data_IF_094187869685
#
_entry.id   IF_094187869685
#
_cell.length_a   1.000
_cell.length_b   1.000
_cell.length_c   1.000
_cell.angle_alpha   90.00
_cell.angle_beta   90.00
_cell.angle_gamma   90.00
#
_symmetry.space_group_name_H-M   'P 1'
#
loop_
_entity.id
_entity.type
_entity.pdbx_description
1 polymer ?
#
# COMPACT_ATOMS: atom_id res chain seq x y z
N UNK A 1 1.68 25.28 35.53
CA UNK A 1 0.68 25.37 35.53
C UNK A 1 0.02 26.01 34.41
N UNK A 2 0.07 25.23 33.55
CA UNK A 2 -0.65 26.32 32.11
C UNK A 2 -1.35 26.00 31.41
N UNK A 3 -2.62 25.48 31.27
CA UNK A 3 -3.82 24.84 30.53
C UNK A 3 -3.65 24.98 28.73
N UNK A 4 -3.45 24.17 28.32
CA UNK A 4 -3.02 24.25 26.72
C UNK A 4 -4.10 24.75 26.12
N UNK A 5 -4.02 26.03 24.95
CA UNK A 5 -5.20 26.41 24.44
C UNK A 5 -4.90 26.13 23.37
N UNK A 6 -4.38 25.11 22.41
CA UNK A 6 -4.30 24.20 20.98
C UNK A 6 -3.25 22.65 21.40
N UNK A 7 -4.40 22.27 20.97
CA UNK A 7 -3.44 20.59 20.85
C UNK A 7 -3.78 20.34 19.70
N UNK A 8 -2.71 19.27 19.29
CA UNK A 8 -2.60 18.87 17.54
C UNK A 8 -2.53 17.26 17.70
N UNK A 9 -3.59 16.68 17.38
CA UNK A 9 -3.31 14.81 16.94
C UNK A 9 -3.71 14.70 15.41
N UNK A 10 -2.51 13.53 15.29
CA UNK A 10 -2.51 12.89 14.18
C UNK A 10 -3.28 11.43 14.10
N UNK A 11 -3.76 11.07 13.55
CA UNK A 11 -4.63 9.20 13.28
C UNK A 11 -4.29 9.20 11.85
N UNK A 12 -4.31 7.67 11.78
CA UNK A 12 -4.83 7.55 10.79
C UNK A 12 -5.95 5.76 10.88
N UNK A 13 -6.42 5.86 9.80
CA UNK A 13 -7.26 5.18 9.83
C UNK A 13 -6.56 4.03 8.45
N UNK A 14 -6.91 2.59 8.51
CA UNK A 14 -6.92 1.92 7.63
C UNK A 14 -8.02 0.72 7.64
N UNK A 15 -8.92 0.01 6.30
CA UNK A 15 -9.55 -0.66 6.12
C UNK A 15 -9.01 -1.23 5.07
N UNK A 16 -9.73 -2.82 5.30
CA UNK A 16 -9.25 -4.30 3.96
C UNK A 16 -9.82 -3.86 2.55
N UNK A 17 -10.93 -2.77 2.89
CA UNK A 17 -11.08 -2.08 1.56
C UNK A 17 -11.37 -0.79 1.65
N UNK A 18 -11.60 0.00 -0.08
CA UNK A 18 -11.71 1.59 -0.12
C UNK A 18 -13.02 2.16 1.16
N UNK A 19 -13.82 1.38 0.99
CA UNK A 19 -15.63 1.46 1.48
C UNK A 19 -15.02 1.31 3.47
N UNK A 20 -14.69 0.35 3.77
CA UNK A 20 -14.69 0.36 5.35
C UNK A 20 -13.12 1.09 5.72
N UNK A 21 -12.51 1.54 4.97
CA UNK A 21 -11.29 2.94 5.59
C UNK A 21 -12.32 4.32 5.55
N UNK A 22 -12.79 4.11 4.49
CA UNK A 22 -14.14 5.58 4.21
C UNK A 22 -14.67 5.76 5.48
N UNK A 23 -15.64 4.77 5.64
CA UNK A 23 -16.60 4.17 7.25
C UNK A 23 -15.46 4.78 8.15
N UNK A 24 -14.21 4.00 8.43
CA UNK A 24 -13.67 3.92 9.46
C UNK A 24 -13.31 5.94 9.86
N UNK A 25 -13.00 6.37 8.60
CA UNK A 25 -12.57 7.63 8.86
C UNK A 25 -13.51 8.63 9.06
N UNK A 26 -14.84 8.60 8.26
CA UNK A 26 -15.75 9.69 8.73
C UNK A 26 -16.63 8.92 10.13
N UNK A 27 -15.83 8.06 10.95
CA UNK A 27 -16.17 7.60 12.15
C UNK A 27 -15.65 8.24 13.32
N UNK A 28 -14.08 7.72 12.91
CA UNK A 28 -13.30 9.17 14.03
C UNK A 28 -13.40 10.74 13.86
N UNK A 29 -14.02 10.86 12.61
CA UNK A 29 -14.32 11.99 12.22
C UNK A 29 -15.89 12.64 13.40
N UNK A 30 -16.58 11.91 13.36
CA UNK A 30 -17.88 12.17 14.25
C UNK A 30 -17.64 11.82 15.84
N UNK A 31 -16.76 11.23 15.65
CA UNK A 31 -16.39 10.93 17.18
C UNK A 31 -15.66 12.11 17.46
N UNK A 32 -14.86 13.09 17.25
CA UNK A 32 -13.48 13.79 17.39
C UNK A 32 -14.51 15.18 17.29
N UNK A 33 -15.42 15.49 16.46
CA UNK A 33 -16.45 16.52 16.39
C UNK A 33 -17.26 16.48 17.83
N UNK A 34 -18.06 15.04 18.08
CA UNK A 34 -18.66 15.22 19.37
C UNK A 34 -17.83 15.17 20.09
N UNK A 35 -16.68 15.28 20.62
CA UNK A 35 -16.40 14.52 21.98
C UNK A 35 -16.12 16.44 22.22
N UNK A 36 -15.44 17.34 20.79
CA UNK A 36 -15.01 18.83 20.78
C UNK A 36 -16.32 19.27 21.27
N UNK A 37 -17.63 18.96 20.84
CA UNK A 37 -18.88 19.78 21.08
C UNK A 37 -19.38 19.47 22.93
N UNK A 38 -18.85 18.29 22.88
CA UNK A 38 -19.11 17.92 24.33
C UNK A 38 -18.45 18.88 25.30
N UNK A 39 -17.48 19.29 25.02
CA UNK A 39 -16.31 19.63 26.14
C UNK A 39 -16.12 21.97 25.48
N UNK A 40 -17.00 21.61 25.14
CA UNK A 40 -16.90 23.10 23.75
C UNK A 40 -15.69 23.68 24.00
N UNK A 41 -14.69 23.15 22.68
CA UNK A 41 -14.30 23.43 22.85
C UNK A 41 -14.22 23.43 20.95
N UNK A 42 -13.39 24.55 19.91
CA UNK A 42 -13.47 24.34 18.64
C UNK A 42 -12.55 23.07 18.09
N UNK A 43 -12.91 22.54 17.11
CA UNK A 43 -11.93 21.30 16.59
C UNK A 43 -11.77 21.96 15.03
N UNK A 44 -10.72 21.16 14.60
CA UNK A 44 -11.25 20.95 12.83
C UNK A 44 -10.31 19.80 12.57
N UNK A 45 -11.29 18.73 11.77
CA UNK A 45 -10.37 17.74 10.43
C UNK A 45 -10.07 18.02 9.77
N UNK A 46 -8.88 17.46 9.91
CA UNK A 46 -8.38 17.23 7.89
C UNK A 46 -7.68 16.38 7.48
N UNK A 47 -8.32 16.04 6.20
CA UNK A 47 -7.16 14.60 5.55
C UNK A 47 -6.16 15.24 4.99
N UNK A 48 -5.12 14.77 5.74
CA UNK A 48 -3.51 15.13 5.25
C UNK A 48 -3.26 14.51 4.01
N UNK A 49 -3.75 13.11 3.77
CA UNK A 49 -3.07 11.88 2.56
C UNK A 49 -3.98 10.71 2.80
N UNK A 50 -4.30 10.14 1.39
CA UNK A 50 -4.88 8.61 1.35
C UNK A 50 -4.08 8.00 0.30
N UNK A 51 -4.34 6.86 0.51
CA UNK A 51 -3.94 5.74 -0.52
C UNK A 51 -5.14 5.02 -0.64
N UNK A 52 -5.45 4.95 -1.47
CA UNK A 52 -6.40 3.92 -2.33
C UNK A 52 -6.13 2.65 -2.26
N UNK A 53 -7.43 1.82 -1.60
CA UNK A 53 -7.30 0.36 -2.06
C UNK A 53 -7.31 -0.01 -3.60
N UNK A 54 -6.80 -1.32 -4.09
CA UNK A 54 -7.01 -1.54 -5.03
C UNK A 54 -7.45 -3.09 -5.24
N UNK A 55 -7.70 -3.68 -6.23
CA UNK A 55 -7.69 -5.48 -6.04
C UNK A 55 -7.33 -5.38 -7.24
N UNK A 56 -5.98 -6.16 -7.24
CA UNK A 56 -5.25 -6.59 -8.45
C UNK A 56 -5.92 -7.77 -9.58
N UNK A 57 -5.66 -7.77 -10.60
CA UNK A 57 -6.58 -8.46 -11.67
C UNK A 57 -5.81 -9.52 -11.99
N UNK A 58 -6.32 -10.73 -11.85
CA UNK A 58 -6.33 -11.55 -12.39
C UNK A 58 -5.31 -12.11 -13.72
N UNK A 59 -5.31 -11.69 -14.71
CA UNK A 59 -4.18 -11.84 -16.13
C UNK A 59 -3.08 -11.00 -15.36
N UNK A 60 -3.08 -9.83 -14.17
CA UNK A 60 -1.88 -9.49 -14.03
C UNK A 60 -1.04 -10.25 -12.95
N UNK A 61 -1.62 -10.89 -12.05
CA UNK A 61 -1.37 -11.81 -11.10
C UNK A 61 -0.62 -13.09 -11.80
N UNK A 62 -1.22 -13.67 -12.88
CA UNK A 62 -1.14 -14.69 -13.69
C UNK A 62 0.33 -14.50 -14.15
N UNK A 63 0.50 -13.61 -14.75
CA UNK A 63 1.33 -12.95 -15.12
C UNK A 63 2.45 -12.69 -14.78
N UNK A 64 2.70 -11.68 -13.64
CA UNK A 64 3.79 -11.92 -12.32
C UNK A 64 4.04 -13.13 -11.95
N UNK A 65 3.19 -13.85 -11.63
CA UNK A 65 3.37 -15.52 -11.05
C UNK A 65 4.82 -15.80 -12.21
N UNK A 66 4.10 -16.36 -13.24
CA UNK A 66 4.88 -17.17 -14.21
C UNK A 66 6.02 -16.51 -14.75
N UNK A 67 6.48 -14.94 -14.56
CA UNK A 67 7.76 -14.43 -14.57
C UNK A 67 8.61 -14.73 -13.25
N UNK A 68 7.76 -14.55 -12.24
CA UNK A 68 8.95 -14.76 -10.57
C UNK A 68 9.15 -16.46 -10.49
N UNK A 69 7.52 -17.06 -10.96
CA UNK A 69 8.57 -18.79 -10.97
C UNK A 69 9.74 -18.85 -12.22
N UNK A 70 10.05 -18.11 -13.10
CA UNK A 70 10.94 -18.18 -14.40
C UNK A 70 12.52 -18.33 -13.68
N UNK A 71 12.00 -16.96 -12.44
CA UNK A 71 13.66 -16.13 -11.93
C UNK A 71 13.49 -16.79 -10.78
N UNK A 72 12.84 -17.20 -9.79
CA UNK A 72 13.09 -17.86 -8.72
C UNK A 72 12.72 -19.49 -8.49
N UNK A 73 11.71 -20.15 -9.22
CA UNK A 73 11.17 -21.13 -9.35
C UNK A 73 10.11 -21.48 -8.42
N UNK A 74 9.26 -22.42 -8.92
CA UNK A 74 7.51 -22.27 -8.25
C UNK A 74 7.69 -22.19 -6.15
N UNK A 75 8.78 -23.13 -5.59
CA UNK A 75 8.75 -23.21 -4.26
C UNK A 75 9.16 -21.53 -3.25
N UNK A 76 9.45 -21.03 -4.33
CA UNK A 76 10.21 -19.28 -3.81
C UNK A 76 8.99 -18.63 -4.08
N UNK A 77 8.10 -18.97 -4.73
CA UNK A 77 6.76 -17.92 -5.20
C UNK A 77 5.19 -17.92 -4.49
N UNK A 78 4.84 -17.14 -3.79
CA UNK A 78 3.65 -17.36 -2.75
C UNK A 78 2.66 -16.03 -3.35
N UNK A 79 1.08 -16.30 -3.42
CA UNK A 79 0.53 -15.31 -3.56
C UNK A 79 -0.09 -14.61 -2.15
N UNK A 80 -0.16 -13.57 -2.13
CA UNK A 80 -0.93 -12.84 -0.99
C UNK A 80 -2.14 -12.41 -1.13
N UNK A 81 -3.18 -12.88 -0.45
CA UNK A 81 -4.31 -12.19 -0.15
C UNK A 81 -4.58 -10.65 0.10
N UNK A 82 -3.87 -10.89 1.05
CA UNK A 82 -4.05 -8.75 1.13
C UNK A 82 -2.54 -8.30 1.84
N UNK A 83 -1.82 -7.58 1.50
CA UNK A 83 -0.88 -7.15 1.86
C UNK A 83 -0.84 -6.31 3.48
N UNK A 84 -1.90 -6.09 3.70
CA UNK A 84 -1.94 -4.89 4.94
C UNK A 84 -1.64 -3.64 5.15
N UNK A 85 -0.61 -2.93 4.01
CA UNK A 85 -0.03 -2.23 3.77
C UNK A 85 -0.41 -1.21 3.23
N UNK A 86 -0.33 0.26 2.71
CA UNK A 86 -0.39 0.91 1.90
C UNK A 86 0.38 1.86 1.11
N UNK A 87 0.82 1.87 -0.28
CA UNK A 87 1.55 2.35 -1.17
C UNK A 87 1.19 3.17 -2.03
N UNK A 88 1.77 4.50 -2.16
CA UNK A 88 1.47 5.03 -3.62
C UNK A 88 1.48 4.79 -4.95
N UNK A 89 1.84 3.50 -5.13
CA UNK A 89 1.23 3.46 -6.56
C UNK A 89 0.01 2.59 -6.35
N UNK A 90 -0.92 2.49 -5.42
CA UNK A 90 -2.06 1.83 -5.60
C UNK A 90 -2.94 2.54 -6.00
N UNK A 91 -2.28 4.21 -6.31
CA UNK A 91 -3.63 5.44 -6.73
C UNK A 91 -3.68 5.24 -8.48
N UNK A 92 -2.06 4.72 -8.53
CA UNK A 92 -1.53 4.30 -10.24
C UNK A 92 -2.33 2.89 -10.66
N UNK A 93 -2.38 1.69 -9.46
CA UNK A 93 -2.92 0.75 -10.69
C UNK A 93 -4.23 0.88 -10.62
N UNK A 94 -5.44 1.42 -9.54
CA UNK A 94 -6.78 1.77 -9.49
C UNK A 94 -6.70 2.63 -10.41
N UNK A 95 -6.44 3.64 -10.91
CA UNK A 95 -6.56 4.72 -11.99
C UNK A 95 -6.48 3.72 -13.30
N UNK A 96 -5.66 2.91 -13.54
CA UNK A 96 -5.15 2.20 -14.60
C UNK A 96 -6.19 0.99 -14.74
N UNK A 97 -6.81 0.53 -13.95
CA UNK A 97 -7.88 -0.37 -13.79
C UNK A 97 -8.85 0.09 -13.92
N UNK A 98 -9.41 1.50 -13.59
CA UNK A 98 -10.57 2.26 -14.26
C UNK A 98 -10.53 2.68 -15.56
N UNK A 99 -9.52 2.47 -16.08
CA UNK A 99 -9.54 2.66 -17.42
C UNK A 99 -9.27 1.40 -18.67
N UNK A 100 -9.82 0.14 -17.75
CA UNK A 100 -9.56 -0.97 -18.52
C UNK A 100 -8.24 -2.00 -18.51
N UNK A 101 -7.33 -1.25 -18.33
CA UNK A 101 -6.00 -1.66 -18.12
C UNK A 101 -5.56 -2.95 -16.63
N UNK A 102 -4.30 -3.62 -16.63
CA UNK A 102 -3.98 -4.64 -15.44
C UNK A 102 -3.08 -4.27 -14.85
N UNK A 103 -3.52 -4.32 -13.83
CA UNK A 103 -2.66 -4.33 -12.52
C UNK A 103 -2.36 -5.04 -11.17
N UNK A 104 -1.16 -5.05 -10.72
CA UNK A 104 -1.14 -5.97 -9.88
C UNK A 104 0.57 -5.48 -8.89
N UNK A 105 0.16 -5.99 -7.80
CA UNK A 105 1.14 -5.73 -6.85
C UNK A 105 2.64 -6.77 -6.71
N UNK A 106 4.15 -6.47 -6.73
CA UNK A 106 4.79 -7.56 -6.24
C UNK A 106 5.67 -7.39 -5.32
N UNK A 107 5.50 -7.94 -4.41
CA UNK A 107 6.83 -7.97 -3.52
C UNK A 107 8.07 -8.96 -3.58
N UNK A 108 8.96 -8.49 -3.66
CA UNK A 108 10.27 -9.53 -3.53
C UNK A 108 11.02 -9.00 -2.09
N UNK A 109 11.30 -10.66 -1.87
CA UNK A 109 12.14 -11.01 -0.38
C UNK A 109 13.66 -10.32 -0.85
N UNK A 110 14.44 -9.06 0.01
CA UNK A 110 15.67 -9.06 0.50
C UNK A 110 16.21 -9.23 1.64
N UNK A 111 17.64 -9.34 2.15
CA UNK A 111 18.30 -9.56 3.33
C UNK A 111 18.62 -8.01 3.69
N UNK A 112 17.86 -7.42 4.48
CA UNK A 112 17.99 -5.77 5.15
C UNK A 112 17.06 -6.05 6.76
N UNK A 113 17.46 -5.16 7.83
CA UNK A 113 17.40 -4.71 9.22
C UNK A 113 16.18 -4.31 9.55
N UNK A 114 14.93 -4.55 8.72
CA UNK A 114 13.53 -3.90 8.82
C UNK A 114 13.29 -2.92 7.86
N UNK A 115 11.77 -2.53 7.50
CA UNK A 115 11.27 -1.93 7.56
C UNK A 115 11.52 -0.58 8.37
N UNK A 116 11.11 1.24 8.14
CA UNK A 116 10.89 1.84 8.61
C UNK A 116 12.21 2.01 9.55
N UNK A 117 13.17 1.76 9.42
CA UNK A 117 14.37 2.00 10.34
C UNK A 117 15.47 3.49 9.57
N UNK A 118 15.95 4.25 10.44
CA UNK A 118 16.93 5.35 10.23
C UNK A 118 18.39 3.79 9.54
N UNK A 119 18.50 3.60 10.32
CA UNK A 119 19.27 1.92 9.36
C UNK A 119 19.08 1.12 8.59
N UNK A 120 17.88 1.58 7.78
CA UNK A 120 17.72 0.48 6.76
C UNK A 120 18.64 0.64 6.15
N UNK A 121 18.81 -1.02 5.69
CA UNK A 121 20.42 -0.91 4.44
C UNK A 121 19.44 -2.75 3.99
N UNK A 122 19.94 -2.73 2.05
CA UNK A 122 19.59 -3.54 1.93
C UNK A 122 21.16 -4.81 1.56
N UNK A 123 21.23 -5.64 2.36
CA UNK A 123 22.81 -6.26 2.73
C UNK A 123 23.07 -7.27 1.65
N UNK A 124 22.07 -8.09 0.94
CA UNK A 124 22.51 -8.81 -0.59
C UNK A 124 22.21 -7.57 -1.52
N UNK A 125 23.32 -8.51 -2.67
CA UNK A 125 23.10 -7.99 -3.70
C UNK A 125 22.66 -8.80 -4.74
N UNK A 126 21.97 -9.40 -4.70
CA UNK A 126 20.99 -10.55 -5.58
C UNK A 126 19.38 -10.38 -5.97
N UNK A 127 19.36 -9.30 -4.63
CA UNK A 127 17.91 -9.15 -4.65
C UNK A 127 17.36 -8.26 -5.81
N UNK A 128 18.29 -7.09 -6.07
CA UNK A 128 18.03 -5.97 -6.98
C UNK A 128 17.61 -6.57 -8.44
N UNK A 129 19.23 -7.24 -8.68
CA UNK A 129 19.34 -8.13 -10.36
C UNK A 129 17.84 -9.26 -10.03
N UNK A 130 17.58 -9.81 -9.39
CA UNK A 130 16.32 -10.79 -9.47
C UNK A 130 15.26 -10.13 -9.42
N UNK A 131 14.95 -8.96 -9.28
CA UNK A 131 13.74 -8.04 -8.88
C UNK A 131 13.75 -7.45 -10.51
N UNK A 132 15.02 -7.14 -11.19
CA UNK A 132 14.95 -6.52 -12.49
C UNK A 132 14.79 -7.86 -13.45
N UNK A 133 14.86 -9.15 -13.32
CA UNK A 133 15.28 -9.77 -13.93
C UNK A 133 13.58 -10.36 -14.12
N UNK A 134 12.80 -10.39 -13.25
CA UNK A 134 11.24 -10.45 -13.36
C UNK A 134 10.86 -9.59 -14.02
N UNK A 135 10.66 -7.93 -13.45
CA UNK A 135 10.47 -6.81 -14.53
C UNK A 135 11.07 -6.89 -16.08
N UNK A 136 11.97 -7.43 -16.30
CA UNK A 136 12.09 -7.84 -17.45
C UNK A 136 11.34 -8.83 -18.09
N UNK A 137 11.10 -9.80 -17.87
CA UNK A 137 10.42 -10.83 -18.18
C UNK A 137 9.08 -10.51 -18.22
N UNK A 138 8.36 -9.84 -17.34
CA UNK A 138 6.56 -9.58 -17.33
C UNK A 138 6.80 -8.41 -18.95
N UNK A 139 7.58 -7.44 -18.60
CA UNK A 139 7.68 -6.38 -20.08
C UNK A 139 7.82 -7.40 -21.65
N UNK A 140 9.05 -8.10 -21.46
CA UNK A 140 8.98 -8.93 -22.54
C UNK A 140 7.55 -9.62 -22.91
N UNK A 141 6.98 -10.29 -22.09
CA UNK A 141 6.02 -11.20 -22.58
C UNK A 141 4.61 -10.11 -22.68
N UNK A 142 3.99 -9.08 -21.71
CA UNK A 142 3.43 -7.93 -22.47
C UNK A 142 3.76 -7.09 -24.00
N UNK A 143 5.06 -7.23 -24.43
CA UNK A 143 5.36 -6.75 -25.39
C UNK A 143 5.50 -7.49 -26.80
N UNK A 144 4.46 -9.24 -26.18
CA UNK A 144 5.12 -9.99 -27.08
C UNK A 144 6.59 -10.29 -27.92
N UNK A 145 7.67 -9.82 -27.14
CA UNK A 145 9.52 -10.41 -27.13
C UNK A 145 9.41 -11.53 -26.67
#
# INVERSE_FOLDING_TARGET
NVTPVHAFMQCETRGSTQEINEYMFESVRRIVEGCAASYGVECRVTKAGEATNFEATPAACDLAVEACVEVFGGDHVTSLETAGGSEDCSILARRAIEHGAEATFLFYGCNHHGHHRADFEIQDTQSLPAALAVLSGICRRTNGL
#
